data_IF_435930026468
#
_entry.id   IF_435930026468
#
_cell.length_a   1.000
_cell.length_b   1.000
_cell.length_c   1.000
_cell.angle_alpha   90.00
_cell.angle_beta   90.00
_cell.angle_gamma   90.00
#
_symmetry.space_group_name_H-M   'P 1'
#
loop_
_entity.id
_entity.type
_entity.pdbx_description
1 polymer ?
#
# COMPACT_ATOMS: atom_id res chain seq x y z
N UNK A 1 -5.68 17.40 8.38
CA UNK A 1 -4.39 16.37 8.29
C UNK A 1 -4.54 15.60 7.07
N UNK A 2 -3.56 15.34 5.95
CA UNK A 2 -3.87 15.20 4.71
C UNK A 2 -4.35 13.52 4.57
N UNK A 3 -4.42 12.66 5.65
CA UNK A 3 -4.54 11.50 5.61
C UNK A 3 -5.33 11.11 6.76
N UNK A 4 -6.59 10.19 7.10
CA UNK A 4 -7.02 10.28 8.35
C UNK A 4 -7.78 8.87 8.44
N UNK A 5 -8.38 8.05 9.29
CA UNK A 5 -9.01 6.75 9.45
C UNK A 5 -10.46 7.62 9.40
N UNK A 6 -10.99 6.60 8.80
CA UNK A 6 -12.72 7.39 8.75
C UNK A 6 -13.30 6.02 8.86
N UNK A 7 -14.53 6.06 9.61
CA UNK A 7 -15.70 4.89 9.56
C UNK A 7 -16.46 4.71 8.73
N UNK A 8 -16.45 3.41 7.91
CA UNK A 8 -17.23 3.00 6.92
C UNK A 8 -18.41 2.55 6.85
N UNK A 9 -19.29 3.00 7.86
CA UNK A 9 -20.96 2.74 7.91
C UNK A 9 -20.84 4.25 7.20
N UNK A 10 -21.76 4.88 6.59
CA UNK A 10 -22.20 5.67 6.25
C UNK A 10 -23.24 6.60 6.88
N UNK A 11 -23.68 6.20 8.21
CA UNK A 11 -24.37 6.37 8.80
C UNK A 11 -23.51 6.96 10.21
N UNK A 12 -22.63 6.52 10.75
CA UNK A 12 -21.45 7.27 11.23
C UNK A 12 -20.42 8.14 10.79
N UNK A 13 -19.64 7.71 10.03
CA UNK A 13 -19.24 8.61 8.97
C UNK A 13 -17.77 9.23 9.49
N UNK A 14 -17.70 9.04 10.90
CA UNK A 14 -16.65 9.59 12.08
C UNK A 14 -15.60 9.71 11.63
N UNK A 15 -14.31 10.64 11.80
CA UNK A 15 -12.85 10.49 11.40
C UNK A 15 -12.04 10.81 12.38
N UNK A 16 -10.83 9.80 12.18
CA UNK A 16 -10.18 10.28 13.62
C UNK A 16 -8.77 10.82 13.12
N UNK A 17 -7.75 10.41 13.78
CA UNK A 17 -6.24 10.89 13.49
C UNK A 17 -5.84 9.72 12.87
N UNK A 18 -4.83 9.84 12.04
CA UNK A 18 -4.01 9.07 11.42
C UNK A 18 -3.04 8.29 12.28
N UNK A 19 -2.56 8.95 13.37
CA UNK A 19 -1.53 8.61 14.01
C UNK A 19 -2.81 8.09 15.57
N UNK A 20 -3.87 7.49 15.26
CA UNK A 20 -4.48 6.89 16.60
C UNK A 20 -4.82 5.40 16.09
N UNK A 21 -4.02 4.89 17.35
CA UNK A 21 -4.15 3.34 16.95
C UNK A 21 -5.57 2.38 17.38
N UNK A 22 -6.40 2.68 16.28
CA UNK A 22 -7.83 1.93 16.57
C UNK A 22 -7.61 0.58 15.56
N UNK A 23 -8.55 0.01 16.56
CA UNK A 23 -9.09 -1.51 15.66
C UNK A 23 -10.32 -1.87 15.32
N UNK A 24 -11.02 -0.32 15.68
CA UNK A 24 -12.39 -0.31 15.60
C UNK A 24 -13.24 1.48 15.79
N UNK A 25 -13.91 1.59 15.39
CA UNK A 25 -14.75 3.06 15.39
C UNK A 25 -14.84 3.20 16.64
N UNK A 26 -14.52 3.82 17.79
CA UNK A 26 -15.13 4.44 18.84
C UNK A 26 -16.63 4.65 18.85
N UNK A 27 -17.03 5.06 17.86
CA UNK A 27 -18.85 5.44 18.15
C UNK A 27 -19.65 4.58 17.57
N UNK A 28 -19.17 3.16 16.84
CA UNK A 28 -20.11 2.24 16.26
C UNK A 28 -19.55 1.12 16.09
N UNK A 29 -18.30 0.40 16.22
CA UNK A 29 -17.67 -0.73 16.67
C UNK A 29 -17.34 -1.14 15.25
N UNK A 30 -17.57 -0.50 13.75
CA UNK A 30 -17.43 -0.80 12.66
C UNK A 30 -16.12 -0.64 12.47
N UNK A 31 -16.02 -1.64 10.96
CA UNK A 31 -14.18 -0.84 10.08
C UNK A 31 -13.80 0.24 10.30
N UNK A 32 -12.65 0.54 9.90
CA UNK A 32 -12.03 2.00 9.67
C UNK A 32 -11.40 2.09 8.05
N UNK A 33 -11.40 2.43 7.67
CA UNK A 33 -10.44 2.73 6.29
C UNK A 33 -9.69 4.28 6.52
N UNK A 34 -8.82 4.13 5.31
CA UNK A 34 -7.65 5.45 5.87
C UNK A 34 -8.40 5.89 4.00
N UNK A 35 -8.51 7.36 4.12
CA UNK A 35 -8.75 8.46 3.45
C UNK A 35 -8.10 9.59 3.59
N UNK A 36 -7.79 10.39 2.69
CA UNK A 36 -7.09 11.78 2.25
C UNK A 36 -7.66 12.67 1.82
N UNK A 37 -7.58 13.96 2.23
CA UNK A 37 -7.83 15.49 1.77
C UNK A 37 -7.54 15.34 0.69
N UNK A 38 -8.02 14.47 -0.93
CA UNK A 38 -7.63 14.52 -2.09
C UNK A 38 -7.12 16.35 -2.85
N UNK A 39 -8.49 17.16 -2.49
CA UNK A 39 -8.39 18.52 -2.87
C UNK A 39 -7.36 19.34 -2.73
N UNK A 40 -6.82 19.04 -0.97
CA UNK A 40 -5.46 19.54 -0.89
C UNK A 40 -4.14 18.73 -0.68
N UNK A 41 -4.06 17.72 -1.73
CA UNK A 41 -2.89 16.91 -1.97
C UNK A 41 -2.37 17.08 -3.36
N UNK A 42 -1.07 17.30 -3.22
CA UNK A 42 -0.26 17.69 -4.78
C UNK A 42 -0.14 16.36 -6.12
N UNK A 43 -1.40 15.48 -6.11
CA UNK A 43 -1.89 14.28 -6.56
C UNK A 43 -0.86 14.33 -8.34
N UNK A 44 -0.22 13.68 -8.17
CA UNK A 44 0.12 13.48 -9.66
C UNK A 44 -0.65 12.90 -10.95
N UNK A 45 -0.91 13.79 -11.70
CA UNK A 45 -1.52 14.24 -12.96
C UNK A 45 -1.49 12.95 -13.99
N UNK A 46 -0.07 12.01 -14.05
CA UNK A 46 0.32 10.64 -14.59
C UNK A 46 1.02 10.11 -14.20
N UNK A 47 0.63 8.51 -14.74
CA UNK A 47 1.35 7.69 -14.42
C UNK A 47 2.64 8.06 -14.81
N UNK A 48 3.64 8.47 -15.87
CA UNK A 48 4.74 9.00 -15.98
C UNK A 48 5.44 9.88 -14.83
N UNK A 49 5.01 10.25 -13.86
CA UNK A 49 5.58 10.87 -12.63
C UNK A 49 6.32 9.81 -11.90
N UNK A 50 5.88 8.47 -11.54
CA UNK A 50 6.17 7.19 -11.08
C UNK A 50 7.25 6.35 -11.90
N UNK A 51 7.52 6.68 -13.03
CA UNK A 51 8.03 5.79 -14.07
C UNK A 51 9.33 6.85 -14.13
N UNK A 52 9.48 7.97 -13.86
CA UNK A 52 10.56 9.18 -13.81
C UNK A 52 11.62 8.51 -12.64
N UNK A 53 10.56 7.72 -11.77
CA UNK A 53 11.44 7.45 -10.48
C UNK A 53 12.06 6.27 -10.82
N UNK A 54 11.36 5.18 -12.00
CA UNK A 54 12.05 4.05 -11.75
C UNK A 54 13.58 4.27 -12.77
N UNK A 55 13.81 5.49 -12.89
CA UNK A 55 15.54 5.92 -13.62
C UNK A 55 16.69 5.86 -11.93
N UNK A 56 15.87 6.17 -10.54
CA UNK A 56 16.73 6.55 -9.89
C UNK A 56 16.39 5.35 -8.57
N UNK A 57 16.69 4.15 -9.23
CA UNK A 57 16.39 2.71 -7.96
C UNK A 57 17.58 2.62 -7.86
N UNK A 58 18.39 3.65 -7.56
CA UNK A 58 19.50 3.91 -6.35
C UNK A 58 18.90 3.86 -5.14
N UNK A 59 17.64 5.04 -4.94
CA UNK A 59 17.41 5.37 -3.91
C UNK A 59 16.12 4.31 -3.33
N UNK A 60 16.11 3.50 -2.10
CA UNK A 60 15.39 2.71 -1.62
C UNK A 60 13.66 2.94 -1.98
N UNK A 61 13.24 3.99 -1.72
CA UNK A 61 12.09 4.72 -1.86
C UNK A 61 11.65 4.52 -3.37
N UNK A 62 12.20 4.70 -4.48
CA UNK A 62 12.03 4.77 -5.69
C UNK A 62 12.26 3.29 -6.47
N UNK A 63 13.12 2.18 -5.50
CA UNK A 63 13.46 0.86 -5.90
C UNK A 63 11.78 0.39 -5.58
N UNK A 64 11.35 0.76 -4.18
CA UNK A 64 10.58 -0.30 -3.56
C UNK A 64 8.71 0.29 -4.62
N UNK A 65 8.05 -0.96 -4.93
CA UNK A 65 6.54 -1.21 -5.89
C UNK A 65 5.70 -0.36 -5.28
N UNK A 66 6.15 -0.34 -4.08
CA UNK A 66 5.01 0.59 -2.94
C UNK A 66 5.06 2.35 -2.91
N UNK A 67 6.71 2.50 -2.32
CA UNK A 67 6.89 3.61 -1.95
C UNK A 67 7.45 4.25 -3.06
N UNK A 68 7.52 3.84 -4.24
CA UNK A 68 7.63 4.66 -5.52
C UNK A 68 6.56 5.65 -5.62
N UNK A 69 5.08 4.79 -5.18
CA UNK A 69 3.62 5.59 -5.28
C UNK A 69 3.38 6.72 -4.37
N UNK A 70 4.34 6.76 -2.62
CA UNK A 70 4.49 7.19 -1.67
C UNK A 70 4.07 8.90 -1.90
N UNK A 71 3.55 9.54 -2.79
CA UNK A 71 2.80 10.36 -3.55
C UNK A 71 1.03 10.47 -3.27
N UNK A 72 0.67 9.22 -3.42
CA UNK A 72 -0.32 8.88 -3.46
C UNK A 72 -0.56 8.03 -1.66
N UNK A 73 -0.28 7.97 -0.69
CA UNK A 73 0.02 7.47 0.38
C UNK A 73 0.86 8.43 1.29
N UNK A 74 -0.14 9.67 1.30
CA UNK A 74 0.98 10.93 1.96
C UNK A 74 0.66 10.82 3.38
N UNK A 75 0.38 9.54 4.31
CA UNK A 75 0.56 9.44 5.87
C UNK A 75 1.35 9.19 6.47
N UNK A 76 2.47 9.11 6.16
CA UNK A 76 4.14 9.32 7.20
C UNK A 76 4.62 10.65 6.13
N UNK A 77 5.97 10.68 7.20
CA UNK A 77 6.62 11.67 6.67
C UNK A 77 7.80 10.27 6.21
N UNK A 78 8.82 10.90 5.03
CA UNK A 78 9.78 10.27 4.48
C UNK A 78 10.59 9.23 5.26
N UNK A 79 10.67 10.05 6.40
CA UNK A 79 12.35 9.85 7.52
C UNK A 79 11.56 8.53 8.14
N UNK A 80 9.87 8.07 8.38
CA UNK A 80 9.46 6.99 9.04
C UNK A 80 9.26 6.03 8.07
N UNK A 81 9.28 6.00 6.83
CA UNK A 81 8.73 4.85 5.60
C UNK A 81 10.15 3.57 5.62
N UNK A 82 9.09 3.09 6.40
CA UNK A 82 9.72 1.53 6.39
C UNK A 82 10.27 0.79 5.07
N UNK A 83 10.84 0.37 4.38
CA UNK A 83 11.01 -0.71 3.26
C UNK A 83 12.16 -2.18 2.89
N UNK A 84 11.55 -2.87 2.53
CA UNK A 84 12.93 -3.76 2.15
C UNK A 84 12.92 -3.97 0.54
N UNK A 85 12.11 -3.24 -0.39
CA UNK A 85 12.20 -3.71 -1.84
C UNK A 85 10.91 -3.94 -2.85
N UNK A 86 10.24 -4.23 -1.60
CA UNK A 86 8.53 -5.10 -2.09
C UNK A 86 8.16 -4.41 -3.41
N UNK A 87 7.06 -5.07 -3.84
CA UNK A 87 6.25 -4.58 -4.90
C UNK A 87 7.10 -4.60 -6.24
N UNK A 88 7.86 -5.16 -6.11
CA UNK A 88 8.75 -5.36 -8.03
C UNK A 88 8.55 -6.57 -8.43
N UNK A 89 7.23 -7.02 -8.32
CA UNK A 89 6.86 -8.48 -8.69
C UNK A 89 6.37 -8.17 -10.23
N UNK A 90 6.80 -9.62 -11.10
CA UNK A 90 6.75 -9.72 -12.18
C UNK A 90 5.05 -9.86 -12.90
N UNK A 91 4.62 -9.18 -13.80
CA UNK A 91 3.65 -9.36 -14.57
C UNK A 91 4.02 -10.43 -15.77
N UNK A 92 3.56 -11.91 -15.81
CA UNK A 92 3.90 -12.43 -16.81
C UNK A 92 3.02 -12.86 -17.42
N UNK A 93 3.13 -13.03 -19.07
CA UNK A 93 1.56 -13.25 -19.85
C UNK A 93 2.05 -14.87 -19.37
N UNK A 94 1.13 -15.47 -19.64
CA UNK A 94 0.71 -16.95 -19.47
C UNK A 94 -0.13 -17.50 -20.61
N UNK A 95 0.40 -17.99 -21.81
CA UNK A 95 -0.85 -19.04 -22.82
C UNK A 95 -0.95 -20.35 -22.46
N UNK A 96 -0.43 -20.80 -21.80
CA UNK A 96 -1.24 -22.36 -21.14
C UNK A 96 -2.20 -21.61 -20.38
N UNK A 97 -2.17 -21.22 -19.63
CA UNK A 97 -2.87 -20.71 -18.46
C UNK A 97 -4.30 -20.38 -19.53
N UNK A 98 -3.94 -19.59 -20.38
CA UNK A 98 -4.63 -18.89 -20.83
C UNK A 98 -5.79 -19.67 -21.86
N UNK A 99 -5.13 -20.36 -22.41
CA UNK A 99 -5.85 -21.68 -23.39
C UNK A 99 -6.33 -22.57 -22.53
N UNK A 100 -5.93 -23.11 -21.08
CA UNK A 100 -7.01 -24.02 -20.14
C UNK A 100 -8.43 -22.64 -19.70
N UNK A 101 -8.00 -21.61 -19.50
CA UNK A 101 -9.37 -21.29 -19.02
C UNK A 101 -10.27 -20.92 -20.18
N UNK A 102 -9.78 -20.87 -21.73
CA UNK A 102 -10.51 -20.39 -22.93
C UNK A 102 -10.08 -19.30 -23.21
N UNK A 103 -9.57 -18.06 -22.66
CA UNK A 103 -8.83 -17.09 -22.94
C UNK A 103 -7.93 -16.97 -24.39
N UNK A 104 -8.37 -16.00 -25.40
CA UNK A 104 -7.63 -15.63 -26.29
C UNK A 104 -6.03 -15.31 -26.13
N UNK A 105 -4.98 -16.03 -26.97
CA UNK A 105 -3.77 -15.42 -26.73
C UNK A 105 -3.57 -13.80 -26.55
N UNK A 106 -2.10 -13.82 -25.48
CA UNK A 106 -2.60 -12.29 -25.06
C UNK A 106 -3.16 -12.24 -23.78
N UNK A 107 -4.21 -12.47 -23.55
CA UNK A 107 -5.59 -11.95 -22.72
C UNK A 107 -4.78 -12.33 -21.46
N UNK A 108 -4.11 -13.77 -20.86
CA UNK A 108 -4.33 -13.21 -19.81
C UNK A 108 -2.28 -13.20 -19.10
N UNK A 109 -2.72 -12.97 -18.34
CA UNK A 109 -1.24 -12.50 -16.88
C UNK A 109 -1.40 -13.08 -15.99
N UNK A 110 -0.25 -13.68 -15.29
CA UNK A 110 -0.41 -13.34 -13.70
C UNK A 110 0.78 -12.60 -12.76
N UNK A 111 0.51 -12.11 -12.25
CA UNK A 111 1.30 -10.97 -11.24
C UNK A 111 1.76 -12.01 -10.46
N UNK A 112 3.02 -12.41 -10.56
CA UNK A 112 3.74 -12.84 -9.14
C UNK A 112 4.28 -12.47 -8.10
N UNK A 113 2.99 -11.98 -7.10
CA UNK A 113 3.13 -11.32 -5.57
C UNK A 113 4.12 -12.81 -4.61
N UNK A 114 4.32 -13.55 -5.00
CA UNK A 114 5.15 -14.54 -4.17
C UNK A 114 6.39 -14.12 -4.61
N UNK A 115 7.21 -13.41 -5.34
CA UNK A 115 8.26 -13.07 -5.45
C UNK A 115 8.59 -11.96 -4.46
N UNK A 116 7.81 -11.29 -3.79
CA UNK A 116 8.28 -10.35 -3.02
C UNK A 116 9.21 -10.96 -2.06
N UNK A 117 9.92 -10.30 -1.47
CA UNK A 117 11.40 -10.72 -0.40
C UNK A 117 10.70 -11.99 0.42
N UNK A 118 9.80 -11.73 1.34
CA UNK A 118 8.94 -12.69 1.89
C UNK A 118 8.58 -13.78 1.59
N UNK A 119 8.20 -13.91 0.01
CA UNK A 119 7.76 -15.10 -0.12
C UNK A 119 6.16 -14.43 -0.62
N UNK A 120 5.76 -13.41 0.05
CA UNK A 120 4.20 -13.30 -0.31
C UNK A 120 3.69 -12.06 -0.38
N UNK A 121 2.41 -11.79 -1.29
CA UNK A 121 1.97 -10.13 -1.51
C UNK A 121 1.73 -9.99 0.11
N UNK A 122 2.05 -10.32 1.52
CA UNK A 122 2.21 -9.34 2.16
C UNK A 122 2.50 -8.08 2.77
N UNK A 123 4.13 -8.40 2.10
CA UNK A 123 5.28 -7.31 2.07
C UNK A 123 4.79 -5.76 1.99
N UNK A 124 3.97 -6.33 0.37
CA UNK A 124 3.26 -4.31 0.61
C UNK A 124 2.29 -4.14 1.15
N UNK A 125 1.68 -4.66 2.35
CA UNK A 125 0.75 -4.23 3.44
C UNK A 125 1.96 -4.08 4.50
N UNK A 126 2.82 -4.72 4.63
CA UNK A 126 3.08 -4.94 6.02
C UNK A 126 4.47 -3.46 5.83
N UNK A 127 4.58 -2.89 4.61
CA UNK A 127 5.74 -2.24 4.35
C UNK A 127 5.24 -0.62 4.83
N UNK A 128 3.50 -0.45 4.64
CA UNK A 128 2.48 0.69 5.33
C UNK A 128 2.63 0.12 6.77
N UNK A 129 1.63 -0.42 7.32
CA UNK A 129 1.76 -0.87 8.67
C UNK A 129 3.24 -0.81 9.61
N UNK A 130 4.39 -1.62 8.84
CA UNK A 130 5.72 -1.11 9.72
C UNK A 130 5.95 0.24 9.96
N UNK A 131 5.98 1.28 8.61
CA UNK A 131 5.94 2.49 8.62
C UNK A 131 4.99 3.09 9.79
N UNK A 132 3.37 2.95 9.55
CA UNK A 132 3.24 3.71 10.80
C UNK A 132 3.55 3.28 12.43
N UNK A 133 4.10 1.92 12.17
CA UNK A 133 3.93 1.32 13.90
C UNK A 133 5.22 2.63 14.45
N UNK A 134 6.23 2.59 13.37
CA UNK A 134 7.49 3.20 13.33
C UNK A 134 7.04 5.05 13.54
N UNK A 135 5.95 5.79 13.01
CA UNK A 135 5.33 6.94 13.13
C UNK A 135 4.54 7.11 14.51
N UNK A 136 3.82 6.06 14.54
CA UNK A 136 3.58 6.16 16.15
C UNK A 136 4.24 5.81 17.49
N UNK A 137 5.60 5.64 17.05
CA UNK A 137 6.50 4.94 18.25
C UNK A 137 6.65 4.43 18.71
N UNK A 138 5.62 2.94 18.36
CA UNK A 138 5.74 1.35 18.87
C UNK A 138 6.74 0.98 18.62
N UNK A 139 7.04 0.16 19.59
CA UNK A 139 8.36 -0.44 19.93
C UNK A 139 7.99 -2.52 20.21
N UNK A 140 6.74 -3.03 19.98
CA UNK A 140 6.52 -4.18 19.41
C UNK A 140 5.59 -3.83 18.37
N UNK A 141 5.53 -5.38 18.15
CA UNK A 141 4.46 -5.46 16.99
C UNK A 141 4.05 -6.93 17.26
N UNK A 142 3.07 -7.72 17.10
CA UNK A 142 2.45 -8.71 17.81
C UNK A 142 1.55 -9.52 16.93
N UNK A 143 1.30 -10.99 16.01
CA UNK A 143 0.56 -11.71 15.07
C UNK A 143 -0.15 -12.53 16.00
N UNK A 144 -1.12 -12.84 15.73
CA UNK A 144 -2.04 -14.10 16.14
C UNK A 144 -1.71 -15.31 14.79
N UNK A 145 -0.98 -15.45 13.79
CA UNK A 145 -1.42 -15.77 12.72
C UNK A 145 -0.07 -16.92 12.60
N UNK A 146 -0.40 -18.22 11.68
CA UNK A 146 0.34 -19.01 11.23
C UNK A 146 1.32 -18.46 10.10
#
# INVERSE_FOLDING_TARGET
MLAFQHCINPLCAASFDVGDVLTSCPDCGNLLDIDYEWDKLPVPKSLREFEARWGNRRNPLDFSGVWRFRDLLPFAPEKDIVTIGEGQTILQQSAAVGKYVGMNDGGLFLQYEGLNPSGSFKDNGMTAASTHARMVGAKMAACAST
#
